data_IF_255599290482
#
_entry.id   IF_255599290482
#
_cell.length_a   1.000
_cell.length_b   1.000
_cell.length_c   1.000
_cell.angle_alpha   90.00
_cell.angle_beta   90.00
_cell.angle_gamma   90.00
#
_symmetry.space_group_name_H-M   'P 1'
#
loop_
_entity.id
_entity.type
_entity.pdbx_description
1 polymer ?
#
# COMPACT_ATOMS: atom_id res chain seq x y z
N UNK A 1 5.10 35.32 31.33
CA UNK A 1 4.70 34.61 31.57
C UNK A 1 3.69 34.07 29.86
N UNK A 2 4.62 32.61 29.78
CA UNK A 2 3.99 32.57 28.14
C UNK A 2 2.67 32.33 28.00
N UNK A 3 2.31 32.77 26.92
CA UNK A 3 0.87 32.04 26.66
C UNK A 3 0.94 30.85 25.80
N UNK A 4 0.23 29.92 26.29
CA UNK A 4 0.47 28.87 25.16
C UNK A 4 -0.61 29.14 23.60
N UNK A 5 0.26 28.88 22.53
CA UNK A 5 -0.16 29.13 21.24
C UNK A 5 -1.34 28.08 21.26
N UNK A 6 -2.26 28.21 21.04
CA UNK A 6 -3.76 27.42 21.02
C UNK A 6 -3.49 27.34 19.24
N UNK A 7 -2.58 25.84 19.19
CA UNK A 7 -2.79 25.33 18.04
C UNK A 7 -4.10 24.98 17.50
N UNK A 8 -4.59 26.14 16.74
CA UNK A 8 -6.12 25.66 16.30
C UNK A 8 -6.15 24.99 15.19
N UNK A 9 -6.40 23.39 15.67
CA UNK A 9 -7.21 21.87 15.06
C UNK A 9 -7.17 22.25 13.61
N UNK A 10 -8.01 23.01 12.97
CA UNK A 10 -8.24 23.65 11.76
C UNK A 10 -6.69 23.77 10.90
N UNK A 11 -5.75 24.65 11.70
CA UNK A 11 -4.23 24.62 11.22
C UNK A 11 -3.34 23.40 10.77
N UNK A 12 -3.74 22.52 11.86
CA UNK A 12 -2.78 21.20 11.30
C UNK A 12 -3.99 20.66 10.22
N UNK A 13 -5.45 20.73 10.41
CA UNK A 13 -6.09 20.17 9.06
C UNK A 13 -5.46 20.67 7.75
N UNK A 14 -5.39 21.66 7.91
CA UNK A 14 -4.77 22.43 6.44
C UNK A 14 -3.42 22.18 5.57
N UNK A 15 -2.79 21.60 6.54
CA UNK A 15 -1.50 20.93 6.51
C UNK A 15 -1.33 19.36 6.31
N UNK A 16 -2.76 18.86 6.08
CA UNK A 16 -2.66 17.95 5.21
C UNK A 16 -3.69 17.89 3.91
N UNK A 17 -2.59 18.43 2.59
CA UNK A 17 -3.26 18.79 1.52
C UNK A 17 -3.75 17.47 1.38
N UNK A 18 -5.01 17.61 0.32
CA UNK A 18 -5.76 15.55 0.49
C UNK A 18 -5.06 15.32 -0.70
N UNK A 19 -4.34 14.13 -0.68
CA UNK A 19 -3.69 13.49 -1.82
C UNK A 19 -4.79 13.68 -3.20
N UNK A 20 -3.65 13.99 -3.98
CA UNK A 20 -4.59 14.04 -5.45
C UNK A 20 -4.95 12.24 -5.99
N UNK A 21 -5.74 12.45 -6.46
CA UNK A 21 -6.40 10.86 -6.85
C UNK A 21 -4.99 10.55 -8.00
N UNK A 22 -4.08 11.04 -8.36
CA UNK A 22 -2.87 10.64 -9.35
C UNK A 22 -2.56 10.04 -7.86
N UNK A 23 -1.78 10.94 -7.63
CA UNK A 23 -0.94 10.32 -5.89
C UNK A 23 -2.05 9.39 -5.12
N UNK A 24 -2.51 8.85 -5.24
CA UNK A 24 -3.60 8.04 -4.54
C UNK A 24 -2.97 6.87 -5.07
N UNK A 25 -2.95 6.84 -6.52
CA UNK A 25 -2.38 5.07 -7.69
C UNK A 25 -1.24 5.68 -7.51
N UNK A 26 -0.34 6.38 -7.37
CA UNK A 26 1.06 5.92 -7.18
C UNK A 26 1.11 5.57 -5.79
N UNK A 27 0.96 6.35 -5.00
CA UNK A 27 1.30 5.57 -3.13
C UNK A 27 0.96 3.82 -3.06
N UNK A 28 -0.61 4.18 -3.77
CA UNK A 28 -1.24 2.17 -3.95
C UNK A 28 0.13 0.90 -4.60
N UNK A 29 0.48 1.71 -5.70
CA UNK A 29 1.51 1.08 -6.62
C UNK A 29 2.42 0.54 -5.94
N UNK A 30 3.11 1.40 -4.80
CA UNK A 30 4.27 1.88 -4.35
C UNK A 30 4.17 0.87 -2.99
N UNK A 31 2.75 1.18 -2.19
CA UNK A 31 2.54 0.07 -1.10
C UNK A 31 2.75 -1.57 -1.33
N UNK A 32 1.89 -1.86 -2.56
CA UNK A 32 1.55 -2.84 -3.09
C UNK A 32 3.19 -3.54 -3.35
N UNK A 33 3.91 -2.70 -4.15
CA UNK A 33 4.97 -3.42 -4.33
C UNK A 33 5.45 -4.12 -3.17
N UNK A 34 5.91 -3.07 -2.17
CA UNK A 34 6.28 -3.50 -0.71
C UNK A 34 5.33 -4.80 -0.17
N UNK A 35 3.92 -5.21 -0.73
CA UNK A 35 3.33 -5.98 0.23
C UNK A 35 3.57 -7.21 -1.02
N UNK A 36 4.20 -6.94 -1.81
CA UNK A 36 4.72 -8.27 -2.46
C UNK A 36 6.04 -8.57 -2.39
N UNK A 37 6.54 -8.09 -1.87
CA UNK A 37 8.28 -8.54 -1.61
C UNK A 37 7.82 -9.08 -0.53
N UNK A 38 7.21 -8.50 0.54
CA UNK A 38 6.88 -9.44 2.01
C UNK A 38 6.23 -10.80 1.87
N UNK A 39 4.66 -11.02 0.72
CA UNK A 39 4.89 -12.07 0.65
C UNK A 39 5.99 -13.63 -0.17
N UNK A 40 6.74 -12.80 -0.86
CA UNK A 40 7.40 -13.63 -1.56
C UNK A 40 8.21 -13.95 -0.25
N UNK A 41 9.10 -13.17 0.27
CA UNK A 41 9.61 -13.87 1.79
C UNK A 41 8.98 -14.92 2.14
N UNK A 42 7.24 -14.46 2.48
CA UNK A 42 6.50 -15.47 3.45
C UNK A 42 6.39 -16.70 2.54
N UNK A 43 6.34 -16.96 1.10
CA UNK A 43 6.31 -18.18 0.36
C UNK A 43 7.43 -18.86 0.65
N UNK A 44 8.65 -18.13 0.80
CA UNK A 44 9.68 -18.78 0.98
C UNK A 44 9.84 -19.19 2.19
N UNK A 45 9.56 -18.79 3.41
CA UNK A 45 9.35 -19.47 4.96
C UNK A 45 8.32 -20.67 4.56
N UNK A 46 7.05 -20.82 4.22
CA UNK A 46 6.19 -21.67 4.08
C UNK A 46 7.08 -22.94 3.11
N UNK A 47 7.86 -22.90 2.44
CA UNK A 47 8.72 -23.94 1.83
C UNK A 47 9.42 -24.42 2.39
N UNK A 48 10.43 -23.70 3.33
CA UNK A 48 11.68 -24.25 4.22
C UNK A 48 10.39 -24.88 5.39
N UNK A 49 9.58 -24.18 5.75
CA UNK A 49 8.68 -25.01 6.81
C UNK A 49 7.84 -26.38 6.60
N UNK A 50 7.74 -26.22 5.20
CA UNK A 50 7.33 -27.70 4.70
C UNK A 50 5.59 -26.92 4.89
N UNK A 51 5.03 -25.60 4.97
CA UNK A 51 3.63 -25.72 5.67
C UNK A 51 2.89 -25.00 3.90
N UNK A 52 2.52 -26.35 3.19
CA UNK A 52 1.61 -26.23 1.84
C UNK A 52 0.60 -25.70 1.99
N UNK A 53 -0.11 -25.36 3.21
CA UNK A 53 -1.61 -24.13 3.86
C UNK A 53 -1.03 -22.87 3.03
N UNK A 54 0.08 -22.25 4.20
CA UNK A 54 0.68 -21.27 4.28
C UNK A 54 1.10 -20.96 3.09
N UNK A 55 1.87 -21.88 1.98
CA UNK A 55 2.05 -21.19 0.17
C UNK A 55 1.08 -21.02 -0.39
N UNK A 56 -0.15 -21.83 0.06
CA UNK A 56 -1.06 -22.04 -1.12
C UNK A 56 -1.95 -20.63 -1.21
N UNK A 57 -1.72 -20.24 0.61
CA UNK A 57 -2.41 -18.91 0.54
C UNK A 57 -1.70 -17.82 0.10
N UNK A 58 -0.41 -18.03 0.38
CA UNK A 58 0.52 -16.74 0.07
C UNK A 58 0.53 -16.89 -1.77
N UNK A 59 0.45 -17.96 -2.66
CA UNK A 59 0.15 -17.70 -3.86
C UNK A 59 -0.87 -17.07 -4.30
N UNK A 60 -2.19 -17.51 -3.37
CA UNK A 60 -3.32 -17.03 -4.10
C UNK A 60 -3.62 -15.42 -3.36
N UNK A 61 -2.64 -14.85 -3.08
CA UNK A 61 -2.25 -13.32 -2.34
C UNK A 61 -1.71 -12.69 -3.91
N UNK A 62 -0.34 -13.10 -3.84
CA UNK A 62 0.66 -12.90 -5.09
C UNK A 62 -0.28 -12.72 -5.93
N UNK A 63 -1.20 -13.80 -6.45
CA UNK A 63 -1.68 -13.74 -7.92
C UNK A 63 -2.63 -12.13 -8.00
N UNK A 64 -3.49 -12.65 -6.61
CA UNK A 64 -4.64 -11.34 -6.71
C UNK A 64 -3.59 -9.84 -6.53
N UNK A 65 -2.57 -9.52 -6.17
CA UNK A 65 -1.70 -8.48 -6.07
C UNK A 65 -1.39 -8.13 -7.20
N UNK A 66 -0.47 -8.96 -8.48
CA UNK A 66 -0.65 -9.12 -9.59
C UNK A 66 -2.15 -8.21 -10.50
N UNK A 67 -3.27 -8.58 -10.57
CA UNK A 67 -4.36 -8.44 -10.46
C UNK A 67 -4.83 -6.51 -9.93
N UNK A 68 -4.72 -6.29 -8.47
CA UNK A 68 -4.78 -5.09 -8.28
C UNK A 68 -3.51 -4.44 -9.52
N UNK A 69 -2.35 -4.64 -9.13
CA UNK A 69 -1.38 -3.65 -10.17
C UNK A 69 -1.29 -3.54 -11.28
N UNK A 70 -1.96 -4.49 -11.74
CA UNK A 70 -2.98 -3.85 -13.40
C UNK A 70 -3.99 -2.80 -13.29
N UNK A 71 -4.54 -3.14 -12.43
CA UNK A 71 -5.65 -2.27 -12.08
C UNK A 71 -5.66 -0.73 -11.75
N UNK A 72 -4.55 -1.20 -10.85
CA UNK A 72 -3.83 0.53 -10.45
C UNK A 72 -3.29 1.14 -11.73
N UNK A 73 -2.22 0.68 -12.74
CA UNK A 73 -1.72 1.29 -13.94
C UNK A 73 -2.67 1.49 -14.64
N UNK A 74 -3.82 0.54 -14.73
CA UNK A 74 -4.77 0.69 -16.13
C UNK A 74 -5.42 2.37 -15.42
N UNK A 75 -5.34 2.25 -14.48
CA UNK A 75 -6.40 3.60 -14.07
C UNK A 75 -5.48 4.55 -14.08
N UNK A 76 -3.99 4.32 -13.67
CA UNK A 76 -2.99 5.57 -13.85
C UNK A 76 -2.46 6.19 -14.96
N UNK A 77 -3.16 5.20 -16.32
CA UNK A 77 -3.12 5.56 -17.83
C UNK A 77 -4.09 6.95 -18.22
N UNK A 78 -5.74 6.57 -17.35
CA UNK A 78 -6.82 7.17 -17.50
C UNK A 78 -6.46 8.36 -17.15
N UNK A 79 -5.72 8.72 -15.72
CA UNK A 79 -5.62 10.31 -15.41
C UNK A 79 -4.88 10.70 -15.97
N UNK A 80 -3.78 10.41 -16.75
CA UNK A 80 -2.81 11.55 -17.66
C UNK A 80 -3.03 11.66 -18.99
#
# INVERSE_FOLDING_TARGET
MNHPEIIHVDTLWKKLDPMTHKEGLVWGLEHLHQTKLELEDLEQQAIADDNAELHNEVRASLIHAKIVEKELHDKLKETN
#
